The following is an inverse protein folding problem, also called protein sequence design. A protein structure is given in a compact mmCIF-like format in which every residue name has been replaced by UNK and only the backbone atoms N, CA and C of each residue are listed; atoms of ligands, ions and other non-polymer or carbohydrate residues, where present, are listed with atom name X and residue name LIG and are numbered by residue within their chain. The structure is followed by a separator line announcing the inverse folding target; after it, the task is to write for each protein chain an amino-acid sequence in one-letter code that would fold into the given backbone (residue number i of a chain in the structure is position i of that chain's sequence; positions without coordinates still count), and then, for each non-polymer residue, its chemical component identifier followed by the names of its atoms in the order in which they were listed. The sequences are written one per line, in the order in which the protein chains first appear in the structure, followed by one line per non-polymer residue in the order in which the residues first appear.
data_IF_894038829062
#
_entry.id   IF_894038829062
#
_cell.length_a   1.000
_cell.length_b   1.000
_cell.length_c   1.000
_cell.angle_alpha   90.00
_cell.angle_beta   90.00
_cell.angle_gamma   90.00
#
_symmetry.space_group_name_H-M   'P 1'
#
loop_
_entity.id
_entity.type
_entity.pdbx_description
1 polymer ?
#
# COMPACT_ATOMS: atom_id res chain seq x y z
N UNK A 1 13.62 19.28 -6.99
CA UNK A 1 12.66 18.65 -8.24
C UNK A 1 12.04 17.69 -8.21
N UNK A 2 13.34 16.62 -7.85
CA UNK A 2 12.99 15.10 -7.61
C UNK A 2 11.94 14.83 -6.36
N UNK A 3 11.67 15.24 -5.52
CA UNK A 3 10.78 14.83 -4.12
C UNK A 3 9.16 15.56 -4.92
N UNK A 4 9.64 16.99 -5.36
CA UNK A 4 8.37 16.90 -5.78
C UNK A 4 7.24 16.48 -6.93
N UNK A 5 8.20 15.66 -7.36
CA UNK A 5 8.20 14.87 -8.62
C UNK A 5 6.98 13.39 -8.10
N UNK A 6 7.97 13.24 -7.35
CA UNK A 6 7.62 11.91 -6.15
C UNK A 6 6.29 12.14 -5.66
N UNK A 7 6.06 13.18 -4.73
CA UNK A 7 5.08 14.16 -4.24
C UNK A 7 3.45 13.85 -5.42
N UNK A 8 4.38 14.42 -6.26
CA UNK A 8 2.51 14.29 -7.54
C UNK A 8 2.42 13.20 -7.79
N UNK A 9 3.13 11.87 -7.96
CA UNK A 9 2.92 10.96 -8.62
C UNK A 9 2.80 9.54 -7.45
N UNK A 10 2.51 10.17 -6.27
CA UNK A 10 1.91 9.51 -4.86
C UNK A 10 0.43 10.17 -5.44
N UNK A 11 0.36 11.81 -4.91
CA UNK A 11 -0.77 12.27 -5.01
C UNK A 11 -1.56 11.49 -6.20
N UNK A 12 -0.92 11.63 -7.55
CA UNK A 12 -1.92 11.16 -8.77
C UNK A 12 -2.24 9.45 -8.56
N UNK A 13 -1.38 8.90 -8.11
CA UNK A 13 -1.70 7.53 -7.93
C UNK A 13 -3.35 7.31 -7.27
N UNK A 14 -2.91 7.64 -5.94
CA UNK A 14 -4.10 7.86 -4.90
C UNK A 14 -5.35 8.37 -5.07
N UNK A 15 -4.96 9.32 -5.48
CA UNK A 15 -6.56 10.23 -6.42
C UNK A 15 -6.74 8.86 -7.10
N UNK A 16 -6.39 8.70 -8.42
CA UNK A 16 -6.63 7.50 -9.21
C UNK A 16 -7.22 6.33 -8.45
N UNK A 17 -7.19 5.91 -7.71
CA UNK A 17 -7.77 4.91 -6.46
C UNK A 17 -8.38 5.29 -5.91
N UNK A 18 -8.91 6.18 -5.41
CA UNK A 18 -9.79 6.53 -4.61
C UNK A 18 -11.18 6.95 -5.68
N UNK A 19 -10.69 7.52 -7.02
CA UNK A 19 -11.80 7.50 -8.25
C UNK A 19 -12.33 6.17 -8.30
N UNK A 20 -11.32 5.20 -8.84
CA UNK A 20 -11.85 3.99 -9.28
C UNK A 20 -12.53 3.09 -8.22
N UNK A 21 -11.69 2.97 -6.72
CA UNK A 21 -12.36 2.98 -5.43
C UNK A 21 -14.49 3.02 -5.90
N UNK A 22 -14.29 4.28 -5.45
CA UNK A 22 -15.71 4.79 -5.28
C UNK A 22 -16.24 4.63 -6.91
N UNK A 23 -15.86 4.78 -8.10
CA UNK A 23 -16.32 3.84 -9.06
C UNK A 23 -17.19 2.95 -8.76
N UNK A 24 -15.93 1.63 -8.83
CA UNK A 24 -16.66 0.40 -8.76
C UNK A 24 -17.43 0.38 -7.57
N UNK A 25 -17.59 1.16 -6.23
CA UNK A 25 -18.67 0.94 -5.20
C UNK A 25 -19.48 1.56 -5.73
N UNK A 26 -20.11 2.29 -6.62
CA UNK A 26 -21.35 2.19 -7.16
C UNK A 26 -21.68 1.78 -8.24
N UNK A 27 -21.23 0.60 -8.66
CA UNK A 27 -22.17 -0.45 -9.56
C UNK A 27 -22.80 -1.19 -8.43
N UNK A 28 -24.12 -1.80 -9.04
CA UNK A 28 -25.56 -2.24 -8.69
C UNK A 28 -24.24 -3.65 -7.82
N UNK A 29 -24.77 -4.37 -6.86
CA UNK A 29 -24.41 -5.82 -6.27
C UNK A 29 -25.00 -6.51 -6.99
N UNK A 30 -25.93 -6.33 -7.67
CA UNK A 30 -27.17 -7.21 -7.86
C UNK A 30 -28.14 -8.07 -7.10
N UNK A 31 -28.50 -9.33 -7.33
CA UNK A 31 -29.47 -10.14 -6.73
C UNK A 31 -29.62 -10.04 -4.85
N UNK A 32 -30.16 -10.49 -4.44
CA UNK A 32 -30.00 -10.15 -2.92
C UNK A 32 -29.30 -11.45 -2.46
N UNK A 33 -29.45 -12.63 -3.08
CA UNK A 33 -28.78 -14.20 -3.06
C UNK A 33 -27.38 -13.58 -2.94
N UNK A 34 -26.77 -12.65 -4.18
CA UNK A 34 -25.65 -12.63 -4.80
C UNK A 34 -24.70 -11.44 -3.14
N UNK A 35 -25.22 -10.52 -2.90
CA UNK A 35 -25.31 -9.45 -1.87
C UNK A 35 -24.93 -10.42 -0.28
N UNK A 36 -25.64 -11.41 -0.56
CA UNK A 36 -25.61 -12.37 0.84
C UNK A 36 -24.02 -12.96 1.12
N UNK A 37 -23.93 -13.53 -0.16
CA UNK A 37 -22.87 -14.08 -0.35
C UNK A 37 -21.54 -12.92 -0.23
N UNK A 38 -21.96 -12.33 -0.43
CA UNK A 38 -20.56 -10.86 -0.49
C UNK A 38 -20.17 -10.39 0.56
N UNK A 39 -21.67 -10.53 1.46
CA UNK A 39 -21.34 -10.01 2.75
C UNK A 39 -21.25 -11.36 3.97
N UNK A 40 -21.31 -12.79 3.27
CA UNK A 40 -20.06 -13.60 4.59
C UNK A 40 -18.96 -13.86 3.60
N UNK A 41 -18.37 -13.12 2.59
CA UNK A 41 -16.97 -13.02 2.05
C UNK A 41 -16.68 -11.90 2.66
N UNK A 42 -17.11 -11.21 2.67
CA UNK A 42 -16.88 -9.78 3.31
C UNK A 42 -16.83 -10.09 4.79
N UNK A 43 -16.97 -10.41 6.20
CA UNK A 43 -17.12 -11.21 7.03
C UNK A 43 -15.69 -11.99 7.08
N UNK A 44 -15.54 -12.83 6.47
CA UNK A 44 -14.79 -14.08 6.44
C UNK A 44 -13.02 -12.65 5.92
N UNK A 45 -13.21 -12.50 5.37
CA UNK A 45 -12.08 -11.37 4.85
C UNK A 45 -11.65 -10.51 5.86
N UNK A 46 -12.85 -10.02 6.41
CA UNK A 46 -12.51 -8.77 8.12
C UNK A 46 -11.93 -9.54 8.84
N UNK A 47 -12.28 -11.19 9.15
CA UNK A 47 -11.61 -11.94 10.32
C UNK A 47 -10.68 -12.60 10.15
N UNK A 48 -10.54 -12.48 8.66
CA UNK A 48 -8.71 -13.15 8.24
C UNK A 48 -7.52 -11.91 8.42
N UNK A 49 -7.93 -10.64 8.16
CA UNK A 49 -7.39 -9.24 8.13
C UNK A 49 -7.09 -9.37 9.54
N UNK A 50 -8.05 -9.96 10.54
CA UNK A 50 -7.58 -8.68 12.06
C UNK A 50 -6.41 -10.19 12.93
N UNK A 51 -7.06 -11.31 12.17
CA UNK A 51 -6.03 -12.28 12.65
C UNK A 51 -4.59 -12.07 12.13
N UNK A 52 -4.31 -11.96 10.78
CA UNK A 52 -3.31 -11.57 9.84
C UNK A 52 -2.22 -10.33 10.44
N UNK A 53 -2.84 -8.93 10.23
CA UNK A 53 -2.50 -8.15 11.34
C UNK A 53 -2.25 -8.01 12.67
N UNK A 54 -2.75 -9.02 13.69
CA UNK A 54 -2.32 -9.28 14.33
C UNK A 54 -1.08 -10.24 14.85
N UNK A 55 -0.58 -10.93 13.60
CA UNK A 55 0.38 -11.76 13.98
C UNK A 55 2.00 -11.14 13.29
N UNK A 56 1.20 -10.30 12.16
CA UNK A 56 2.22 -9.31 11.42
C UNK A 56 2.73 -8.36 12.67
N UNK A 57 1.53 -7.69 13.21
CA UNK A 57 2.18 -6.58 14.00
C UNK A 57 3.03 -7.03 15.36
N UNK A 58 2.99 -8.67 15.96
CA UNK A 58 3.69 -9.27 16.44
C UNK A 58 5.46 -9.37 16.26
N UNK A 59 5.08 -9.75 15.11
CA UNK A 59 6.55 -9.81 13.95
C UNK A 59 7.21 -8.82 14.23
N UNK A 60 6.25 -7.75 13.61
CA UNK A 60 6.75 -6.44 13.21
C UNK A 60 7.79 -5.97 14.64
N UNK A 61 7.61 -6.18 15.65
CA UNK A 61 7.94 -5.23 16.86
C UNK A 61 8.81 -6.36 17.21
N UNK A 62 8.76 -7.57 17.00
CA UNK A 62 10.38 -8.28 17.40
C UNK A 62 11.53 -7.97 15.87
N UNK A 63 11.02 -7.62 15.01
CA UNK A 63 11.74 -6.65 14.11
C UNK A 63 12.47 -5.60 14.70
N UNK A 64 11.44 -4.85 14.94
CA UNK A 64 12.29 -3.10 14.60
C UNK A 64 12.92 -3.33 16.57
N UNK A 65 12.74 -4.23 17.67
CA UNK A 65 13.72 -4.17 18.74
C UNK A 65 14.61 -5.03 18.41
N UNK A 66 14.91 -6.10 17.13
CA UNK A 66 16.41 -6.10 16.88
C UNK A 66 17.02 -5.12 15.98
N UNK A 67 16.47 -4.44 15.00
CA UNK A 67 16.99 -3.71 14.25
C UNK A 67 16.98 -2.35 15.03
N UNK A 68 16.60 -1.73 16.10
CA UNK A 68 16.84 -0.47 17.22
C UNK A 68 17.93 -0.90 18.15
N UNK A 69 18.15 -2.41 18.38
CA UNK A 69 19.30 -2.74 18.84
C UNK A 69 20.53 -3.25 18.36
N UNK A 70 20.28 -3.64 17.19
CA UNK A 70 21.73 -4.21 16.19
C UNK A 70 21.96 -3.25 15.20
N UNK A 71 21.16 -2.43 15.19
CA UNK A 71 21.45 -1.02 14.03
C UNK A 71 21.76 0.17 14.44
N UNK A 72 20.41 0.94 14.45
CA UNK A 72 20.11 2.17 14.90
C UNK A 72 18.72 2.44 15.15
N UNK A 73 18.58 3.47 15.76
CA UNK A 73 16.75 3.55 16.30
C UNK A 73 16.24 4.30 14.92
N UNK A 74 16.72 4.67 13.92
CA UNK A 74 16.23 5.24 12.97
C UNK A 74 16.11 4.15 12.22
N UNK A 75 16.79 3.24 11.62
CA UNK A 75 16.15 1.99 11.14
C UNK A 75 15.29 1.18 11.14
N UNK A 76 14.98 0.97 12.77
CA UNK A 76 13.55 0.14 13.30
C UNK A 76 12.56 1.84 13.37
N UNK A 77 12.47 2.67 12.99
CA UNK A 77 11.40 3.61 12.84
C UNK A 77 11.24 3.82 11.08
N UNK A 78 12.02 3.46 10.24
CA UNK A 78 11.84 2.81 8.54
C UNK A 78 11.43 2.45 8.42
N UNK A 79 11.38 0.92 9.16
CA UNK A 79 10.85 0.11 9.13
C UNK A 79 9.58 0.09 9.39
N UNK A 80 9.26 0.77 10.21
CA UNK A 80 8.14 0.88 11.00
C UNK A 80 7.58 1.70 10.08
N UNK A 81 7.66 2.87 9.39
CA UNK A 81 6.96 3.31 8.21
C UNK A 81 6.33 2.33 6.90
N UNK A 82 7.27 1.79 6.44
CA UNK A 82 7.35 1.00 5.53
C UNK A 82 6.29 0.04 5.40
N UNK A 83 5.91 -0.43 6.65
CA UNK A 83 5.23 -2.04 7.26
C UNK A 83 3.80 -1.41 7.08
N UNK A 84 3.64 0.30 7.83
CA UNK A 84 2.57 1.03 8.08
C UNK A 84 1.77 1.06 6.84
N UNK A 85 2.79 1.20 5.34
CA UNK A 85 2.30 1.73 3.91
C UNK A 85 1.93 0.20 3.93
N UNK A 86 2.71 -0.62 3.75
CA UNK A 86 2.13 -1.90 3.17
C UNK A 86 0.83 -2.53 3.83
N UNK A 87 0.71 -2.34 4.92
CA UNK A 87 -0.62 -3.11 5.63
C UNK A 87 -1.64 -1.88 5.45
N UNK A 88 -1.93 -0.88 5.43
CA UNK A 88 -2.61 0.18 4.46
C UNK A 88 -2.42 -0.27 3.06
N UNK A 89 -1.75 -0.58 1.99
CA UNK A 89 -1.86 -1.05 0.87
C UNK A 89 -2.89 -2.47 0.69
N UNK A 90 -2.40 -3.23 1.88
CA UNK A 90 -3.11 -4.39 1.78
C UNK A 90 -4.53 -4.86 2.25
N UNK A 91 -5.07 -4.15 3.33
CA UNK A 91 -6.44 -3.63 3.82
C UNK A 91 -6.87 -2.94 3.41
N UNK A 92 -7.16 -2.16 2.02
CA UNK A 92 -7.45 -1.21 0.86
C UNK A 92 -7.57 -2.29 0.12
N UNK A 93 -6.52 -3.32 -0.37
CA UNK A 93 -6.41 -4.34 -1.58
C UNK A 93 -7.90 -5.42 -1.52
N UNK A 94 -7.74 -5.70 0.07
CA UNK A 94 -8.73 -7.00 0.14
C UNK A 94 -10.23 -6.27 0.28
N UNK A 95 -10.50 -4.59 1.12
CA UNK A 95 -11.80 -3.99 0.64
C UNK A 95 -12.08 -4.21 -0.57
N UNK A 96 -11.15 -3.80 -1.38
CA UNK A 96 -12.35 -3.76 -2.64
C UNK A 96 -11.86 -4.54 -3.57
N UNK A 97 -10.94 -5.32 -3.44
CA UNK A 97 -11.40 -7.30 -3.84
C UNK A 97 -12.14 -7.61 -3.54
N UNK A 98 -13.14 -7.89 -2.76
CA UNK A 98 -14.55 -8.36 -1.94
C UNK A 98 -15.70 -7.45 -2.56
N UNK A 99 -15.11 -5.79 -2.25
CA UNK A 99 -16.71 -4.92 -3.42
C UNK A 99 -16.68 -5.20 -4.85
N UNK A 100 -15.36 -5.91 -5.58
CA UNK A 100 -15.26 -5.38 -6.73
C UNK A 100 -16.01 -7.07 -7.17
N UNK A 101 -15.92 -7.88 -6.40
CA UNK A 101 -16.02 -9.66 -7.06
C UNK A 101 -17.70 -9.85 -6.95
N UNK A 102 -18.79 -9.37 -6.34
CA UNK A 102 -20.08 -9.28 -6.61
C UNK A 102 -20.67 -8.14 -7.53
N UNK A 103 -19.84 -7.23 -7.98
CA UNK A 103 -20.09 -6.32 -8.98
C UNK A 103 -19.50 -6.57 -10.25
N UNK A 104 -17.82 -7.73 -10.40
CA UNK A 104 -18.01 -8.18 -12.04
C UNK A 104 -19.17 -9.50 -12.31
N UNK A 105 -19.48 -10.07 -11.15
CA UNK A 105 -20.42 -11.42 -11.50
C UNK A 105 -21.83 -10.84 -12.15
N UNK A 106 -22.27 -9.56 -11.11
CA UNK A 106 -23.44 -8.92 -11.35
C UNK A 106 -23.25 -8.37 -13.28
N UNK A 107 -22.33 -7.82 -13.27
CA UNK A 107 -22.08 -6.88 -14.48
C UNK A 107 -21.91 -8.47 -15.93
N UNK A 108 -21.53 -9.52 -15.72
CA UNK A 108 -21.36 -10.29 -16.27
C UNK A 108 -22.61 -11.02 -16.47
N UNK A 109 -23.47 -11.31 -15.55
CA UNK A 109 -24.74 -11.64 -15.70
C UNK A 109 -25.64 -10.21 -16.45
N UNK A 110 -25.36 -9.48 -16.12
CA UNK A 110 -26.97 -8.80 -17.04
C UNK A 110 -26.31 -8.18 -18.15
N UNK A 111 -24.92 -7.91 -18.67
CA UNK A 111 -24.16 -7.21 -19.56
C UNK A 111 -24.08 -8.27 -20.55
N UNK A 112 -23.40 -9.71 -20.19
CA UNK A 112 -23.25 -11.02 -21.17
C UNK A 112 -22.17 -10.48 -21.99
N UNK A 113 -21.65 -8.85 -21.67
CA UNK A 113 -20.78 -8.84 -22.62
C UNK A 113 -18.87 -8.91 -21.47
N UNK A 114 -18.15 -9.80 -22.10
CA UNK A 114 -16.71 -9.86 -21.47
C UNK A 114 -15.98 -8.67 -21.72
N UNK A 115 -16.15 -7.72 -22.19
CA UNK A 115 -15.19 -6.27 -22.24
C UNK A 115 -15.77 -5.76 -21.35
N UNK A 116 -17.54 -5.75 -21.00
CA UNK A 116 -17.72 -4.47 -20.10
C UNK A 116 -17.51 -5.22 -18.51
N UNK A 117 -17.40 -6.23 -18.39
CA UNK A 117 -17.21 -7.35 -17.08
C UNK A 117 -15.85 -7.05 -17.17
N UNK A 118 -14.29 -7.40 -17.77
CA UNK A 118 -13.48 -7.12 -17.67
C UNK A 118 -13.02 -5.87 -17.49
N UNK A 119 -13.83 -4.84 -18.11
CA UNK A 119 -13.43 -3.19 -17.83
C UNK A 119 -13.66 -3.27 -15.91
N UNK A 120 -14.92 -3.67 -15.33
CA UNK A 120 -15.02 -3.36 -13.88
C UNK A 120 -14.14 -4.12 -12.99
N UNK A 121 -13.81 -5.36 -13.22
CA UNK A 121 -12.79 -6.17 -12.81
C UNK A 121 -11.03 -5.36 -12.66
N UNK A 122 -10.88 -4.74 -14.33
CA UNK A 122 -9.70 -3.91 -14.26
C UNK A 122 -9.69 -3.25 -13.35
N UNK A 123 -11.22 -2.25 -13.20
CA UNK A 123 -10.73 -0.98 -12.47
C UNK A 123 -10.90 -1.67 -11.10
N UNK A 124 -11.42 -2.18 -10.18
CA UNK A 124 -11.43 -3.18 -9.20
C UNK A 124 -9.45 -3.72 -8.98
N UNK A 125 -9.31 -4.10 -9.97
CA UNK A 125 -7.77 -4.36 -9.55
C UNK A 125 -6.67 -3.57 -9.47
N UNK A 126 -7.56 -2.33 -10.31
CA UNK A 126 -6.44 -1.03 -10.77
C UNK A 126 -6.07 -0.17 -8.91
N UNK A 127 -7.47 -0.25 -8.60
CA UNK A 127 -6.93 0.03 -7.25
C UNK A 127 -6.53 -0.38 -6.17
N UNK A 128 -6.14 -1.77 -5.97
CA UNK A 128 -4.90 -2.29 -5.25
C UNK A 128 -3.13 -2.05 -6.08
N UNK A 129 -3.31 -2.04 -7.33
CA UNK A 129 -1.95 -2.16 -7.45
C UNK A 129 -1.16 -0.66 -7.45
N UNK A 130 -2.24 0.62 -7.61
CA UNK A 130 -2.20 2.22 -7.59
C UNK A 130 -1.61 2.46 -5.76
N UNK A 131 -2.03 1.73 -5.13
CA UNK A 131 -2.20 2.45 -3.85
C UNK A 131 -0.94 1.26 -3.40
N UNK A 132 -0.55 0.48 -3.86
CA UNK A 132 0.99 -0.69 -3.57
C UNK A 132 1.68 0.39 -4.22
N UNK A 133 1.71 1.12 -5.13
CA UNK A 133 2.80 1.61 -5.50
C UNK A 133 3.12 3.02 -5.30
N UNK A 134 1.46 3.93 -4.81
CA UNK A 134 1.07 5.14 -4.11
C UNK A 134 1.92 4.98 -2.46
N UNK A 135 1.55 4.34 -1.85
CA UNK A 135 2.22 4.14 -1.00
C UNK A 135 3.37 3.64 -0.43
N UNK A 136 4.12 2.58 -1.44
CA UNK A 136 5.18 2.58 -1.17
C UNK A 136 6.33 3.61 -1.65
N UNK A 137 5.84 4.46 -2.72
CA UNK A 137 5.91 5.89 -3.10
C UNK A 137 6.16 6.88 -1.89
N UNK A 138 5.25 6.71 -1.15
CA UNK A 138 4.79 7.49 -0.08
C UNK A 138 6.01 7.41 1.42
N UNK A 139 5.86 6.02 1.18
CA UNK A 139 6.63 5.62 2.82
C UNK A 139 8.26 5.93 2.04
N UNK A 140 8.47 5.82 1.16
CA UNK A 140 10.21 6.03 0.73
C UNK A 140 10.42 7.82 0.29
N UNK A 141 9.54 7.94 0.09
CA UNK A 141 9.58 9.75 0.32
C UNK A 141 9.45 10.41 1.93
N UNK A 142 8.72 9.98 2.85
CA UNK A 142 8.91 10.47 3.86
C UNK A 142 10.07 9.62 4.90
N UNK A 143 10.32 8.55 4.36
CA UNK A 143 11.76 7.62 4.85
C UNK A 143 13.18 8.96 4.29
N UNK A 144 13.21 9.42 3.49
CA UNK A 144 14.30 10.36 2.68
C UNK A 144 14.16 11.99 3.16
N UNK A 145 12.88 12.61 3.20
CA UNK A 145 12.68 13.51 4.23
C UNK A 145 12.89 13.82 5.19
N UNK A 146 12.55 12.48 5.87
CA UNK A 146 12.79 12.95 7.45
C UNK A 146 14.44 12.61 7.89
N UNK A 147 14.96 11.33 7.31
CA UNK A 147 16.09 10.65 7.67
C UNK A 147 17.22 11.11 6.48
N UNK A 148 17.26 12.11 5.42
CA UNK A 148 17.58 12.26 4.35
C UNK A 148 17.83 14.00 4.66
N UNK A 149 16.69 14.78 4.38
CA UNK A 149 16.75 16.25 4.82
C UNK A 149 16.92 16.47 6.30
N UNK A 150 16.68 16.32 7.01
CA UNK A 150 16.44 17.02 8.48
C UNK A 150 17.30 16.39 9.28
N UNK A 151 17.59 15.11 9.12
CA UNK A 151 18.42 14.48 9.75
C UNK A 151 20.34 14.47 9.41
N UNK A 152 19.99 14.61 7.82
CA UNK A 152 21.34 14.87 6.69
C UNK A 152 22.19 15.96 7.16
N UNK A 153 21.24 17.19 7.75
CA UNK A 153 21.53 18.26 7.92
C UNK A 153 22.39 18.43 9.60
N UNK A 154 21.54 17.08 10.85
CA UNK A 154 22.13 17.27 11.92
C UNK A 154 23.54 16.41 11.81
N UNK A 155 23.82 15.15 11.21
CA UNK A 155 24.38 14.23 11.64
C UNK A 155 25.27 13.72 10.29
N UNK A 156 26.13 14.85 9.55
CA UNK A 156 27.10 14.61 8.01
C UNK A 156 27.61 13.27 8.17
N UNK A 157 28.12 13.12 9.23
CA UNK A 157 28.68 11.83 9.68
C UNK A 157 28.37 10.61 10.22
N UNK A 158 27.02 10.00 10.68
CA UNK A 158 26.23 8.80 11.17
C UNK A 158 25.69 8.25 9.62
N UNK A 159 25.33 9.14 8.93
CA UNK A 159 24.50 8.54 7.62
C UNK A 159 25.54 8.06 7.14
N UNK A 160 26.95 8.78 6.59
CA UNK A 160 27.98 7.83 6.08
C UNK A 160 27.54 6.55 6.58
N UNK A 161 27.97 6.16 7.56
CA UNK A 161 28.11 5.03 8.17
C UNK A 161 27.19 4.09 8.02
N UNK A 162 26.03 4.21 8.09
CA UNK A 162 24.77 3.53 7.58
C UNK A 162 24.46 3.06 6.04
N UNK A 163 25.21 4.32 5.57
CA UNK A 163 24.63 4.10 3.64
C UNK A 163 26.14 3.19 3.50
N UNK A 164 27.29 3.18 4.47
CA UNK A 164 28.17 1.92 3.97
C UNK A 164 28.04 0.91 4.48
N UNK A 165 27.40 0.49 5.52
CA UNK A 165 27.00 -0.73 6.46
C UNK A 165 25.74 -1.51 5.24
N UNK A 166 25.11 -0.82 4.92
CA UNK A 166 23.60 -1.13 4.12
C UNK A 166 24.13 -1.89 2.76
N UNK A 167 25.10 -1.39 2.36
CA UNK A 167 26.45 -2.20 1.19
C UNK A 167 25.64 -2.47 -0.04
N UNK A 168 24.87 -1.72 -0.17
CA UNK A 168 24.57 -1.57 -1.87
C UNK A 168 23.23 -0.27 -2.23
N UNK A 169 23.70 0.32 -3.08
CA UNK A 169 22.72 0.85 -4.13
C UNK A 169 21.47 1.89 -3.75
N UNK A 170 21.80 2.12 -2.16
CA UNK A 170 20.36 3.16 -1.99
C UNK A 170 21.18 4.54 -1.97
N UNK A 171 22.19 4.54 -2.01
CA UNK A 171 22.76 5.91 -2.02
C UNK A 171 23.22 6.28 -3.30
N UNK A 172 23.26 5.93 -4.23
CA UNK A 172 23.38 6.24 -5.87
C UNK A 172 22.01 6.86 -6.37
N UNK A 173 21.06 5.89 -6.06
CA UNK A 173 20.20 6.27 -6.44
C UNK A 173 19.55 7.45 -5.93
N UNK A 174 19.50 7.74 -4.28
CA UNK A 174 19.17 9.06 -4.35
C UNK A 174 20.27 10.03 -4.46
N UNK A 175 21.69 9.95 -4.74
CA UNK A 175 21.94 11.16 -4.87
C UNK A 175 22.24 11.42 -6.46
N UNK A 176 22.18 10.78 -7.43
CA UNK A 176 22.46 10.86 -8.71
C UNK A 176 20.72 11.06 -9.23
N UNK A 177 19.90 11.26 -8.37
CA UNK A 177 18.73 12.17 -8.89
C UNK A 177 18.87 13.63 -7.81
#
# INVERSE_FOLDING_TARGET
VTAVIILIAVVGSLALAAVNFFGVKKLDPGLPKMVDIADAIKEGADAFLRHEYKVISMIAIVIVALLWLSVSWYTGVAFLIGALMSASAAWVGMKIAVIANVRVSNTARTTKSLGKTLKVAFRGGSVMGLCVGGFALLGLWIVYVVFGEWMGQMHIGQIRIVTNWMGVSFIPFTMTV
#
